data_IF_933468339609
#
_entry.id   IF_933468339609
#
_cell.length_a   1.000
_cell.length_b   1.000
_cell.length_c   1.000
_cell.angle_alpha   90.00
_cell.angle_beta   90.00
_cell.angle_gamma   90.00
#
_symmetry.space_group_name_H-M   'P 1'
#
loop_
_entity.id
_entity.type
_entity.pdbx_description
1 polymer ?
#
# COMPACT_ATOMS: atom_id res chain seq x y z
N UNK A 1 9.50 -25.57 -0.62
CA UNK A 1 8.03 -25.39 0.63
C UNK A 1 7.89 -24.12 -0.06
N UNK A 2 6.97 -24.55 -0.84
CA UNK A 2 5.44 -23.53 -1.12
C UNK A 2 4.67 -23.44 -0.28
N UNK A 3 4.61 -22.22 0.76
CA UNK A 3 3.93 -22.06 1.61
C UNK A 3 2.40 -21.46 0.69
N UNK A 4 1.07 -22.54 0.44
CA UNK A 4 -0.06 -22.04 0.19
C UNK A 4 -0.57 -20.79 0.63
N UNK A 5 -0.38 -19.71 0.16
CA UNK A 5 -1.11 -17.98 0.85
C UNK A 5 -2.67 -18.70 0.63
N UNK A 6 -2.85 -18.76 1.34
CA UNK A 6 -4.72 -19.32 1.19
C UNK A 6 -5.46 -17.75 0.83
N UNK A 7 -6.39 -17.86 -0.23
CA UNK A 7 -6.77 -16.47 -0.50
C UNK A 7 -7.91 -16.52 0.35
N UNK A 8 -8.58 -17.25 1.47
CA UNK A 8 -9.45 -16.75 2.34
C UNK A 8 -9.18 -16.15 3.52
N UNK A 9 -7.93 -15.67 3.82
CA UNK A 9 -7.26 -14.95 5.10
C UNK A 9 -7.47 -13.37 4.70
N UNK A 10 -8.47 -13.24 3.69
CA UNK A 10 -9.39 -11.87 3.95
C UNK A 10 -10.55 -11.74 4.17
N UNK A 11 -10.73 -11.52 5.51
CA UNK A 11 -11.42 -11.66 6.56
C UNK A 11 -12.89 -13.17 5.75
N UNK A 12 -12.79 -14.10 6.70
CA UNK A 12 -13.98 -15.25 5.99
C UNK A 12 -14.46 -14.61 7.35
N UNK A 13 -16.02 -14.38 7.21
CA UNK A 13 -17.01 -13.96 8.22
C UNK A 13 -17.50 -15.97 8.49
N UNK A 14 -16.40 -16.84 9.10
CA UNK A 14 -16.56 -17.74 10.61
C UNK A 14 -16.74 -16.81 11.40
N UNK A 15 -17.36 -16.87 12.68
CA UNK A 15 -17.49 -16.60 14.00
C UNK A 15 -16.55 -16.34 14.40
N UNK A 16 -15.28 -15.76 14.15
CA UNK A 16 -14.63 -15.17 15.01
C UNK A 16 -14.43 -15.92 16.74
N UNK A 17 -13.79 -16.01 17.28
CA UNK A 17 -13.56 -16.49 18.75
C UNK A 17 -13.47 -14.69 18.96
N UNK A 18 -14.09 -14.60 20.62
CA UNK A 18 -14.11 -13.84 20.89
C UNK A 18 -12.62 -13.07 21.27
N UNK A 19 -11.93 -13.71 21.39
CA UNK A 19 -10.62 -13.13 21.55
C UNK A 19 -10.03 -12.50 20.05
N UNK A 20 -10.15 -13.20 19.38
CA UNK A 20 -9.80 -12.97 17.97
C UNK A 20 -10.49 -11.38 17.52
N UNK A 21 -11.72 -11.18 18.01
CA UNK A 21 -13.01 -10.10 17.57
C UNK A 21 -12.12 -8.96 18.84
N UNK A 22 -12.08 -8.87 20.33
CA UNK A 22 -11.12 -8.30 20.91
C UNK A 22 -9.93 -7.97 20.43
N UNK A 23 -8.70 -8.59 19.70
CA UNK A 23 -7.18 -8.37 18.98
C UNK A 23 -8.09 -7.72 18.26
N UNK A 24 -9.26 -7.73 17.04
CA UNK A 24 -9.35 -7.05 16.17
C UNK A 24 -9.96 -5.65 16.29
N UNK A 25 -10.74 -5.54 17.36
CA UNK A 25 -11.45 -3.89 17.99
C UNK A 25 -10.05 -3.18 18.77
N UNK A 26 -8.95 -4.20 19.46
CA UNK A 26 -7.64 -3.71 19.48
C UNK A 26 -6.88 -2.72 18.81
N UNK A 27 -6.31 -3.64 17.56
CA UNK A 27 -5.66 -3.40 16.17
C UNK A 27 -6.60 -1.93 15.72
N UNK A 28 -7.68 -1.94 15.72
CA UNK A 28 -8.61 -0.65 14.78
C UNK A 28 -8.64 0.24 15.66
N UNK A 29 -8.24 0.00 17.26
CA UNK A 29 -8.18 1.38 18.38
C UNK A 29 -6.94 2.11 18.29
N UNK A 30 -5.86 0.96 18.18
CA UNK A 30 -4.33 1.42 17.89
C UNK A 30 -4.47 2.13 16.05
N UNK A 31 -4.73 1.61 15.21
CA UNK A 31 -4.77 2.57 14.11
C UNK A 31 -4.96 3.95 13.92
N UNK A 32 -6.26 4.18 14.88
CA UNK A 32 -7.36 5.34 14.76
C UNK A 32 -6.50 6.14 15.58
N UNK A 33 -5.73 5.86 16.95
CA UNK A 33 -5.21 6.50 17.89
C UNK A 33 -3.92 6.54 17.36
N UNK A 34 -2.83 6.02 16.93
CA UNK A 34 -1.65 6.56 16.02
C UNK A 34 -2.14 7.58 14.96
N UNK A 35 -2.80 7.53 14.28
CA UNK A 35 -3.24 7.80 13.09
C UNK A 35 -3.93 9.54 13.60
N UNK A 36 -4.39 9.67 14.65
CA UNK A 36 -4.89 10.78 15.11
C UNK A 36 -3.61 11.77 15.56
N UNK A 37 -2.61 10.61 16.45
CA UNK A 37 -1.32 11.54 16.73
C UNK A 37 -0.60 12.43 15.64
N UNK A 38 -0.55 11.41 14.67
CA UNK A 38 -0.01 11.80 13.16
C UNK A 38 -0.60 12.99 12.94
N UNK A 39 -2.11 12.92 12.42
CA UNK A 39 -2.66 14.39 12.26
C UNK A 39 -2.33 15.85 12.90
N UNK A 40 -2.24 15.56 14.25
CA UNK A 40 -1.81 16.39 15.51
C UNK A 40 -0.63 17.35 15.41
N UNK A 41 0.50 15.74 15.22
CA UNK A 41 2.03 16.24 15.12
C UNK A 41 2.68 16.44 13.43
N UNK A 42 2.66 15.26 13.01
CA UNK A 42 3.81 15.25 11.53
C UNK A 42 2.33 15.66 10.31
N UNK A 43 1.25 15.76 10.35
CA UNK A 43 0.20 15.84 9.68
C UNK A 43 1.12 15.18 8.09
N UNK A 44 0.64 15.77 7.25
CA UNK A 44 1.63 15.47 5.55
C UNK A 44 2.60 15.06 5.70
N UNK A 45 3.81 15.48 6.59
CA UNK A 45 4.70 15.40 6.50
C UNK A 45 5.67 14.09 7.46
N UNK A 46 4.29 13.09 7.86
CA UNK A 46 4.32 11.62 7.73
C UNK A 46 4.79 10.95 6.42
N UNK A 47 4.12 11.56 5.37
CA UNK A 47 3.93 10.77 4.13
C UNK A 47 5.21 11.58 3.43
N UNK A 48 5.69 12.47 3.76
CA UNK A 48 6.88 13.31 3.22
C UNK A 48 8.13 12.34 3.90
N UNK A 49 8.40 12.13 5.20
CA UNK A 49 9.57 11.25 5.47
C UNK A 49 9.24 9.97 4.97
N UNK A 50 7.98 9.21 4.86
CA UNK A 50 7.98 8.02 4.34
C UNK A 50 8.30 7.89 2.87
N UNK A 51 8.33 8.85 2.03
CA UNK A 51 8.69 8.85 1.15
C UNK A 51 10.49 8.69 1.20
N UNK A 52 10.78 9.79 1.52
CA UNK A 52 12.37 10.06 1.79
C UNK A 52 12.83 8.54 2.36
N UNK A 53 12.39 7.72 3.20
CA UNK A 53 12.98 6.80 4.04
C UNK A 53 12.78 5.16 2.91
N UNK A 54 11.73 5.67 2.10
CA UNK A 54 11.17 4.44 1.43
C UNK A 54 12.58 4.47 0.29
N UNK A 55 12.50 5.98 -0.06
CA UNK A 55 13.77 5.88 -1.51
C UNK A 55 14.94 5.66 -0.79
N UNK A 56 15.55 5.76 0.29
CA UNK A 56 16.90 5.61 1.14
C UNK A 56 17.12 3.97 1.03
N UNK A 57 16.03 3.33 1.63
CA UNK A 57 16.21 2.02 2.04
C UNK A 57 15.51 0.60 0.51
N UNK A 58 15.13 1.12 -0.31
CA UNK A 58 14.68 0.72 -1.42
C UNK A 58 14.98 1.65 -2.73
N UNK A 59 16.25 1.61 -3.21
CA UNK A 59 16.36 2.78 -4.22
C UNK A 59 15.83 2.30 -5.59
N UNK A 60 15.25 1.27 -6.09
CA UNK A 60 14.85 0.42 -6.89
C UNK A 60 13.73 0.68 -7.33
N UNK A 61 12.97 1.34 -6.26
CA UNK A 61 11.52 2.05 -6.53
C UNK A 61 11.30 3.11 -6.57
N UNK A 62 12.32 3.91 -6.66
CA UNK A 62 12.54 5.46 -7.07
C UNK A 62 11.71 5.64 -8.89
N UNK A 63 12.71 5.04 -9.38
CA UNK A 63 12.41 5.23 -10.64
C UNK A 63 10.76 5.09 -11.22
N UNK A 64 9.55 4.33 -10.61
CA UNK A 64 8.27 4.24 -10.69
C UNK A 64 7.69 5.57 -10.41
N UNK A 65 8.69 6.48 -9.44
CA UNK A 65 8.22 8.31 -9.19
C UNK A 65 8.81 9.43 -10.14
N UNK A 66 9.62 8.72 -10.98
CA UNK A 66 10.49 9.79 -12.00
C UNK A 66 9.36 11.07 -12.47
N UNK A 67 8.45 10.83 -12.80
CA UNK A 67 7.37 11.55 -13.59
C UNK A 67 6.10 12.03 -12.74
N UNK A 68 6.59 11.66 -11.13
CA UNK A 68 5.57 12.37 -10.15
C UNK A 68 5.77 13.44 -9.43
N UNK A 69 5.44 14.51 -9.24
CA UNK A 69 5.14 15.61 -8.02
C UNK A 69 5.45 14.85 -6.87
N UNK A 70 6.66 15.05 -6.43
CA UNK A 70 6.72 13.80 -4.96
C UNK A 70 6.05 15.07 -3.36
N UNK A 71 5.61 15.93 -3.87
CA UNK A 71 4.65 17.05 -2.55
C UNK A 71 3.06 16.50 -2.89
N UNK A 72 2.68 16.46 -4.49
CA UNK A 72 1.00 16.01 -4.17
C UNK A 72 1.59 14.49 -4.55
N UNK A 73 1.93 13.80 -4.58
CA UNK A 73 2.22 12.13 -3.84
C UNK A 73 2.19 11.95 -2.96
N UNK A 74 2.80 12.61 -1.55
CA UNK A 74 2.88 12.74 -0.26
C UNK A 74 1.32 13.37 0.28
N UNK A 75 1.18 14.30 -0.45
CA UNK A 75 -0.49 14.43 -0.08
C UNK A 75 -1.65 13.46 -0.06
N UNK A 76 -1.39 12.69 -1.45
CA UNK A 76 -2.20 11.53 -1.59
C UNK A 76 -2.36 10.71 -1.10
N UNK A 77 -1.31 10.62 -1.07
CA UNK A 77 -0.85 9.11 0.22
C UNK A 77 -1.37 9.35 1.55
N UNK A 78 -1.06 10.75 2.52
CA UNK A 78 -1.72 10.99 3.30
C UNK A 78 -3.55 11.10 3.48
N UNK A 79 -4.10 11.88 2.36
CA UNK A 79 -5.70 11.83 2.55
C UNK A 79 -6.33 10.48 2.30
N UNK A 80 -5.22 9.25 1.59
CA UNK A 80 -5.52 8.03 1.53
C UNK A 80 -5.49 7.07 2.46
N UNK A 81 -4.35 7.28 3.19
CA UNK A 81 -4.39 6.88 4.38
C UNK A 81 -5.30 7.19 5.38
N UNK A 82 -5.65 8.74 5.61
CA UNK A 82 -6.60 9.11 6.38
C UNK A 82 -8.09 9.01 6.16
N UNK A 83 -8.71 8.55 4.94
CA UNK A 83 -9.82 7.87 4.73
C UNK A 83 -10.04 6.48 5.09
N UNK A 84 -8.95 5.39 4.86
CA UNK A 84 -8.74 4.24 5.35
C UNK A 84 -8.91 3.95 6.74
N UNK A 85 -8.31 4.56 7.46
CA UNK A 85 -8.23 5.01 8.95
C UNK A 85 -9.63 5.47 9.35
N UNK A 86 -10.60 6.54 9.01
CA UNK A 86 -12.16 6.52 9.00
C UNK A 86 -12.99 5.00 8.69
N UNK A 87 -12.21 4.31 7.33
CA UNK A 87 -13.45 3.34 6.83
C UNK A 87 -13.01 1.91 7.34
N UNK A 88 -12.23 2.05 8.40
CA UNK A 88 -11.70 0.74 9.24
C UNK A 88 -13.26 -0.12 10.11
N UNK A 89 -13.97 0.66 9.91
CA UNK A 89 -15.31 -0.28 10.97
C UNK A 89 -16.45 -1.01 9.54
N UNK A 90 -16.15 -0.15 8.33
CA UNK A 90 -16.67 -0.81 6.92
C UNK A 90 -15.78 -1.19 5.85
N UNK A 91 -14.97 -1.94 6.48
CA UNK A 91 -13.43 -2.39 5.56
C UNK A 91 -14.07 -3.21 4.33
N UNK A 92 -15.35 -4.07 4.69
CA UNK A 92 -15.94 -4.91 3.35
C UNK A 92 -15.98 -3.41 2.14
N UNK A 93 -16.41 -2.19 2.92
CA UNK A 93 -16.90 -1.40 1.47
C UNK A 93 -15.52 -0.91 0.51
N UNK A 94 -14.63 -1.13 1.50
CA UNK A 94 -12.65 -1.08 0.67
C UNK A 94 -12.94 -1.47 0.07
N UNK A 95 -12.99 -3.37 0.12
CA UNK A 95 -12.07 -3.98 -0.75
C UNK A 95 -12.35 -3.75 -2.16
N UNK A 96 -13.87 -3.66 -2.95
CA UNK A 96 -13.74 -3.26 -4.14
C UNK A 96 -12.84 -2.13 -4.68
N UNK A 97 -12.33 -1.39 -3.81
CA UNK A 97 -11.75 0.18 -4.29
C UNK A 97 -10.53 -0.48 -3.99
N UNK A 98 -10.03 -0.85 -2.87
CA UNK A 98 -8.97 -1.59 -3.27
C UNK A 98 -8.27 -2.44 -4.48
N UNK A 99 -9.28 -2.81 -4.61
CA UNK A 99 -9.22 -4.17 -5.70
C UNK A 99 -8.86 -3.31 -7.06
N UNK A 100 -9.97 -2.24 -7.42
CA UNK A 100 -9.10 -1.33 -8.45
C UNK A 100 -8.06 -0.96 -8.21
N UNK A 101 -7.70 -0.10 -7.61
CA UNK A 101 -6.66 0.55 -7.04
C UNK A 101 -5.36 -0.45 -7.12
N UNK A 102 -5.48 -1.72 -6.85
CA UNK A 102 -4.19 -2.93 -7.10
C UNK A 102 -4.04 -3.28 -8.47
N UNK A 103 -5.22 -3.27 -9.47
CA UNK A 103 -5.55 -3.65 -10.73
C UNK A 103 -3.92 -2.16 -11.25
N UNK A 104 -4.89 -1.11 -11.38
CA UNK A 104 -4.04 0.07 -11.17
C UNK A 104 -2.64 0.02 -11.33
N UNK A 105 -2.54 -0.59 -10.08
CA UNK A 105 -1.04 -0.34 -9.54
C UNK A 105 -0.03 -0.92 -10.60
N UNK A 106 -0.70 -2.38 -10.98
CA UNK A 106 0.12 -3.06 -11.30
C UNK A 106 0.16 -3.15 -13.18
N UNK A 107 -0.86 -2.44 -13.49
CA UNK A 107 -0.80 -1.78 -15.61
C UNK A 107 -0.38 -0.90 -15.48
N UNK A 108 -0.19 0.09 -14.49
CA UNK A 108 -0.01 1.70 -15.68
C UNK A 108 1.41 1.68 -14.29
N UNK A 109 1.48 1.05 -12.94
CA UNK A 109 2.92 1.85 -12.42
C UNK A 109 3.85 0.72 -12.36
N UNK A 110 3.08 -0.41 -13.05
CA UNK A 110 4.38 -1.75 -12.60
C UNK A 110 4.93 -2.20 -11.50
N UNK A 111 3.71 -1.76 -10.47
CA UNK A 111 3.58 -2.23 -9.30
C UNK A 111 3.57 -3.79 -9.35
N UNK A 112 4.62 -4.69 -8.16
CA UNK A 112 5.21 -6.02 -8.11
C UNK A 112 4.34 -6.41 -6.31
N UNK A 113 4.11 -7.62 -6.23
CA UNK A 113 3.78 -7.79 -4.65
C UNK A 113 4.48 -7.49 -4.10
N UNK A 114 6.09 -7.81 -3.89
CA UNK A 114 7.31 -7.27 -3.46
C UNK A 114 7.27 -6.34 -2.56
N UNK A 115 6.60 -4.99 -3.82
CA UNK A 115 7.23 -3.95 -3.72
C UNK A 115 5.96 -3.29 -2.00
N UNK A 116 4.46 -4.30 -1.69
CA UNK A 116 4.38 -3.85 -0.56
C UNK A 116 4.75 -3.99 0.55
N UNK A 117 5.63 -5.02 0.57
CA UNK A 117 6.63 -5.20 1.46
C UNK A 117 7.32 -4.25 2.09
N UNK A 118 8.07 -3.48 1.35
CA UNK A 118 8.79 -2.43 1.71
C UNK A 118 7.37 -1.66 1.77
N UNK A 119 6.63 -0.97 1.51
CA UNK A 119 5.99 0.18 1.87
C UNK A 119 5.68 -0.24 3.34
N UNK A 120 4.73 -1.52 3.55
CA UNK A 120 4.49 -1.67 4.92
C UNK A 120 5.70 -1.41 6.18
N UNK A 121 6.98 -1.97 5.79
CA UNK A 121 7.96 -1.93 6.58
C UNK A 121 8.36 -0.43 6.92
N UNK A 122 8.56 0.35 6.20
CA UNK A 122 8.99 1.45 5.81
C UNK A 122 8.23 2.38 6.99
N UNK A 123 6.81 2.16 6.42
CA UNK A 123 5.52 3.10 7.16
C UNK A 123 5.60 2.94 8.71
N UNK A 124 5.74 1.67 9.32
CA UNK A 124 5.44 0.99 10.47
C UNK A 124 7.33 1.79 10.91
N UNK A 125 8.10 1.82 10.18
CA UNK A 125 9.35 2.63 11.10
C UNK A 125 9.40 4.09 10.93
N UNK A 126 8.62 4.29 10.55
CA UNK A 126 8.13 6.20 10.42
C UNK A 126 7.16 6.30 11.93
N UNK A 127 6.30 5.50 11.89
CA UNK A 127 4.97 5.59 13.14
C UNK A 127 5.83 5.58 14.60
N UNK A 128 6.94 4.78 14.51
CA UNK A 128 7.25 4.20 16.01
C UNK A 128 8.49 4.83 16.13
N UNK A 129 9.31 5.31 15.30
CA UNK A 129 10.39 6.41 15.07
C UNK A 129 9.34 7.32 15.93
N UNK A 130 8.54 8.07 15.50
CA UNK A 130 7.76 9.47 15.93
C UNK A 130 7.47 9.16 17.39
N UNK A 131 6.52 7.86 17.22
CA UNK A 131 6.01 7.48 19.07
C UNK A 131 7.42 7.29 19.78
N UNK A 132 8.57 6.97 19.59
CA UNK A 132 9.29 6.47 20.32
C UNK A 132 10.37 8.14 20.45
N UNK A 133 10.02 9.15 19.43
CA UNK A 133 11.25 10.47 20.10
C UNK A 133 10.15 11.70 20.45
N UNK A 134 8.80 11.36 19.61
CA UNK A 134 8.70 12.85 19.95
C UNK A 134 7.26 12.60 21.09
N UNK A 135 6.55 11.03 21.30
CA UNK A 135 5.35 11.63 22.16
C UNK A 135 5.98 10.72 23.60
N UNK A 136 5.92 12.23 24.51
CA UNK A 136 6.52 11.78 25.69
C UNK A 136 5.21 11.33 26.50
N UNK A 137 5.34 9.83 26.18
CA UNK A 137 4.36 8.71 26.93
C UNK A 137 5.12 7.85 27.96
N UNK A 138 5.33 7.58 28.86
CA UNK A 138 6.50 6.27 29.87
C UNK A 138 5.60 5.24 29.75
N UNK A 139 5.18 4.93 28.57
CA UNK A 139 4.84 3.50 27.88
C UNK A 139 5.43 3.71 26.60
N UNK A 140 5.95 4.36 25.86
CA UNK A 140 6.63 5.05 24.34
C UNK A 140 6.47 3.35 23.68
N UNK A 141 7.28 2.71 24.28
CA UNK A 141 8.06 1.36 24.09
C UNK A 141 6.51 0.36 23.87
N UNK A 142 5.94 0.16 24.87
CA UNK A 142 4.94 -1.23 24.87
C UNK A 142 3.75 -0.20 23.34
N UNK A 143 3.38 0.54 23.33
CA UNK A 143 2.94 1.90 22.68
C UNK A 143 3.11 1.61 21.33
N UNK A 144 4.82 1.69 20.92
CA UNK A 144 5.26 1.13 19.95
C UNK A 144 5.10 -0.23 19.27
N UNK A 145 5.07 -1.59 20.08
CA UNK A 145 4.89 -2.23 19.75
C UNK A 145 3.27 -2.41 19.36
N UNK A 146 2.53 -1.99 20.16
CA UNK A 146 0.96 -2.68 20.00
C UNK A 146 0.88 -1.83 18.47
N UNK A 147 1.32 -0.47 18.10
CA UNK A 147 0.96 0.48 17.06
C UNK A 147 2.18 -0.57 15.45
N UNK A 148 2.93 -1.54 15.88
CA UNK A 148 3.89 -2.03 14.58
C UNK A 148 2.81 -3.04 14.50
N UNK A 149 2.05 -3.89 14.99
CA UNK A 149 0.90 -5.52 15.13
C UNK A 149 -0.10 -4.66 14.53
N UNK A 150 -0.69 -3.51 15.09
CA UNK A 150 -1.98 -3.07 14.29
C UNK A 150 -2.20 -2.46 13.03
N UNK A 151 -0.42 -1.69 12.74
CA UNK A 151 -0.50 -1.35 11.67
C UNK A 151 -0.18 -1.92 10.41
N UNK A 152 0.84 -3.04 10.92
CA UNK A 152 1.22 -4.64 10.31
C UNK A 152 0.19 -5.38 9.65
N UNK A 153 -0.78 -5.84 10.59
CA UNK A 153 -2.26 -6.23 10.11
C UNK A 153 -3.01 -5.73 8.97
N UNK A 154 -2.94 -4.50 9.54
CA UNK A 154 -4.04 -3.41 8.33
C UNK A 154 -3.13 -3.20 6.88
N UNK A 155 -1.66 -3.09 7.00
CA UNK A 155 -0.89 -2.93 5.65
C UNK A 155 -1.09 -3.83 5.24
N UNK A 156 -0.55 -5.05 5.39
CA UNK A 156 -1.02 -6.54 5.46
C UNK A 156 -1.95 -7.16 4.63
N UNK A 157 -2.89 -6.43 4.83
CA UNK A 157 -4.63 -6.51 4.35
C UNK A 157 -4.57 -5.77 3.40
N UNK A 158 -4.53 -4.55 3.20
CA UNK A 158 -4.50 -3.74 1.95
C UNK A 158 -3.44 -3.78 1.26
N UNK A 159 -2.15 -4.35 1.60
CA UNK A 159 -1.06 -4.90 0.56
C UNK A 159 -1.65 -6.30 -0.45
N UNK A 160 -1.82 -7.42 0.23
CA UNK A 160 -2.23 -8.60 -0.22
C UNK A 160 -3.85 -8.45 -1.22
N UNK A 161 -4.72 -7.66 -0.66
CA UNK A 161 -5.51 -7.25 -1.89
C UNK A 161 -5.24 -6.36 -2.52
N UNK A 162 -4.83 -5.37 -3.06
CA UNK A 162 -3.75 -4.67 -3.76
C UNK A 162 -3.14 -5.81 -5.27
N UNK A 163 -2.43 -6.52 -4.46
CA UNK A 163 -1.27 -7.25 -4.45
C UNK A 163 -2.09 -8.61 -5.46
N UNK A 164 -3.16 -9.44 -4.53
CA UNK A 164 -3.68 -10.24 -5.69
C UNK A 164 -4.41 -9.72 -6.57
N UNK A 165 -5.27 -8.85 -6.74
CA UNK A 165 -5.90 -8.00 -7.80
C UNK A 165 -5.02 -7.20 -8.85
N UNK A 166 -4.15 -6.91 -8.38
CA UNK A 166 -2.75 -6.86 -9.51
C UNK A 166 -2.23 -8.32 -10.55
N UNK A 167 -1.90 -9.19 -9.66
CA UNK A 167 -1.73 -10.38 -10.14
C UNK A 167 -2.90 -10.71 -10.89
N UNK A 168 -3.92 -10.94 -10.73
CA UNK A 168 -4.60 -11.26 -11.69
C UNK A 168 -5.65 -10.55 -12.74
N UNK A 169 -5.22 -8.90 -12.54
CA UNK A 169 -5.23 -8.24 -13.73
C UNK A 169 -4.02 -8.63 -15.12
N UNK A 170 -2.99 -8.75 -14.25
CA UNK A 170 -1.95 -9.20 -15.29
C UNK A 170 -1.79 -10.32 -16.28
N UNK A 171 -2.36 -11.58 -15.59
CA UNK A 171 -2.54 -13.10 -16.07
C UNK A 171 -3.72 -12.60 -16.87
N UNK A 172 -4.90 -11.73 -16.75
CA UNK A 172 -5.93 -11.51 -17.90
C UNK A 172 -5.40 -11.01 -19.13
N UNK A 173 -4.18 -10.28 -19.27
CA UNK A 173 -3.33 -9.62 -20.27
C UNK A 173 -2.80 -10.33 -21.21
N UNK A 174 -2.09 -11.61 -20.19
CA UNK A 174 -1.10 -12.45 -20.54
C UNK A 174 -1.68 -13.64 -21.58
N UNK A 175 -3.23 -13.99 -21.74
CA UNK A 175 -3.89 -15.00 -22.54
C UNK A 175 -5.59 -15.01 -22.98
N UNK A 176 -5.75 -15.01 -24.41
CA UNK A 176 -5.31 -15.80 -25.24
C UNK A 176 -5.14 -15.59 -26.46
N UNK A 177 -4.98 -14.05 -26.72
CA UNK A 177 -4.61 -13.45 -28.15
C UNK A 177 -3.35 -13.44 -28.43
N UNK A 178 -2.11 -13.34 -27.27
CA UNK A 178 -0.23 -13.00 -27.51
C UNK A 178 0.03 -14.41 -28.16
N UNK A 179 -0.58 -15.41 -28.85
CA UNK A 179 0.16 -16.55 -29.16
C UNK A 179 -0.73 -16.48 -30.68
N UNK A 180 -1.37 -15.66 -31.24
CA UNK A 180 -1.65 -15.86 -32.36
C UNK A 180 -1.11 -14.82 -33.40
N UNK A 181 -0.42 -13.87 -32.98
CA UNK A 181 0.73 -12.56 -34.02
C UNK A 181 1.96 -12.65 -33.55
N UNK A 182 2.75 -13.78 -33.86
CA UNK A 182 4.13 -13.52 -34.00
C UNK A 182 4.34 -12.93 -35.89
N UNK A 183 4.26 -12.07 -36.06
CA UNK A 183 5.24 -11.97 -37.22
C UNK A 183 6.52 -12.12 -37.47
N UNK A 184 6.93 -13.07 -38.09
CA UNK A 184 8.15 -13.49 -39.06
C UNK A 184 8.81 -11.90 -39.14
N UNK A 185 10.38 -11.93 -38.28
CA UNK A 185 11.05 -11.06 -38.54
C UNK A 185 11.69 -10.03 -39.99
N UNK A 186 11.23 -9.17 -40.17
CA UNK A 186 13.12 -8.06 -40.85
C UNK A 186 12.54 -6.35 -40.50
N UNK A 187 13.18 -6.04 -40.47
CA UNK A 187 14.18 -4.74 -40.75
C UNK A 187 13.57 -3.01 -39.94
N UNK A 188 14.05 -2.94 -39.01
CA UNK A 188 14.97 -1.25 -39.04
C UNK A 188 13.63 -0.36 -39.98
N UNK A 189 13.43 0.76 -38.79
CA UNK A 189 13.57 2.09 -38.79
C UNK A 189 13.28 3.06 -38.02
N UNK A 190 14.34 3.57 -37.50
CA UNK A 190 13.62 4.93 -36.57
C UNK A 190 12.62 5.82 -36.33
N UNK A 191 11.51 6.32 -35.95
CA UNK A 191 11.45 7.66 -35.94
C UNK A 191 11.36 8.33 -34.23
N UNK A 192 11.59 9.33 -34.23
CA UNK A 192 10.84 10.33 -33.09
C UNK A 192 9.78 10.78 -32.75
N UNK A 193 9.80 10.92 -31.50
CA UNK A 193 8.50 12.55 -31.13
C UNK A 193 7.35 12.24 -31.15
N UNK A 194 6.49 12.17 -30.07
CA UNK A 194 6.08 13.68 -29.75
C UNK A 194 5.44 13.01 -28.19
N UNK A 195 5.79 14.05 -27.34
CA UNK A 195 4.81 14.56 -26.10
C UNK A 195 3.25 14.59 -26.29
N UNK A 196 2.31 14.09 -25.62
CA UNK A 196 0.74 14.35 -25.65
C UNK A 196 0.62 14.58 -23.98
N UNK A 197 0.26 14.79 -22.78
CA UNK A 197 -0.20 15.05 -21.79
C UNK A 197 -1.02 14.09 -21.06
N UNK A 198 -1.19 13.26 -20.48
CA UNK A 198 -2.05 12.46 -19.43
C UNK A 198 -2.37 13.49 -17.97
N UNK A 199 -4.08 13.52 -18.53
CA UNK A 199 -4.12 14.49 -17.13
C UNK A 199 -4.60 13.52 -16.06
N UNK A 200 -4.28 13.78 -14.90
CA UNK A 200 -4.41 13.15 -13.84
C UNK A 200 -5.57 13.65 -13.29
N UNK A 201 -6.37 12.50 -13.01
CA UNK A 201 -7.69 12.09 -12.33
C UNK A 201 -7.04 11.01 -11.49
N UNK A 202 -7.30 11.93 -10.38
CA UNK A 202 -6.93 11.31 -8.75
C UNK A 202 -6.87 12.47 -7.78
#
# INVERSE_FOLDING_TARGET
MHTKINPDRYLPIKTMSAEEESRLQHRKKMIQQTWRAVEFGLDVDCTRIFYTELFRKYPSVQPMFQHSNMEVQAQKLYEVIRVAVRFLDNVQELIPVLKDLGMRHAKHYGVLREHYDAVTEVFISVLNNYILTELDCGNAGIWAMEVADAWHWVLTFIGNTMADAGDQAMVKDVTPNSLANVPTASVVSARKGEDAPVENVV
#
